data_IF_009419755074
#
_entry.id   IF_009419755074
#
_cell.length_a   1.000
_cell.length_b   1.000
_cell.length_c   1.000
_cell.angle_alpha   90.00
_cell.angle_beta   90.00
_cell.angle_gamma   90.00
#
_symmetry.space_group_name_H-M   'P 1'
#
loop_
_entity.id
_entity.type
_entity.pdbx_description
1 polymer ?
#
# COMPACT_ATOMS: atom_id res chain seq x y z
N UNK A 1 -14.93 12.05 -0.22
CA UNK A 1 -14.29 11.67 -0.10
C UNK A 1 -14.33 10.65 1.10
N UNK A 2 -13.87 9.44 0.96
CA UNK A 2 -14.17 8.38 2.05
C UNK A 2 -12.83 8.06 2.58
N UNK A 3 -12.03 9.07 2.76
CA UNK A 3 -10.90 9.06 3.86
C UNK A 3 -10.23 7.66 3.33
N UNK A 4 -9.97 6.54 4.86
CA UNK A 4 -9.89 6.10 4.99
C UNK A 4 -11.05 4.52 5.39
N UNK A 5 -12.83 4.70 5.00
CA UNK A 5 -13.35 4.47 5.33
C UNK A 5 -14.39 3.62 4.16
N UNK A 6 -14.16 2.09 3.70
CA UNK A 6 -14.35 1.39 3.06
C UNK A 6 -16.66 1.82 2.59
N UNK A 7 -17.15 1.61 3.81
CA UNK A 7 -18.47 2.13 4.30
C UNK A 7 -18.56 2.94 3.90
N UNK A 8 -18.35 3.95 3.56
CA UNK A 8 -18.33 5.55 3.69
C UNK A 8 -17.85 5.56 1.59
N UNK A 9 -17.14 4.79 1.38
CA UNK A 9 -16.84 4.75 0.00
C UNK A 9 -18.25 3.99 -0.62
N UNK A 10 -18.70 2.76 -0.16
CA UNK A 10 -19.69 2.46 -0.44
C UNK A 10 -21.00 3.08 -0.57
N UNK A 11 -21.43 3.52 0.37
CA UNK A 11 -22.36 4.76 0.57
C UNK A 11 -22.11 6.29 -0.51
N UNK A 12 -21.41 6.29 -0.65
CA UNK A 12 -20.87 7.63 -1.72
C UNK A 12 -21.17 6.63 -3.33
N UNK A 13 -20.35 5.70 -3.81
CA UNK A 13 -20.70 5.41 -4.82
C UNK A 13 -22.42 4.65 -4.99
N UNK A 14 -23.09 4.22 -4.22
CA UNK A 14 -24.68 4.08 -4.04
C UNK A 14 -25.26 5.33 -4.40
N UNK A 15 -25.09 6.42 -3.64
CA UNK A 15 -25.61 7.85 -4.28
C UNK A 15 -25.41 8.33 -5.63
N UNK A 16 -24.17 8.47 -6.18
CA UNK A 16 -23.73 8.50 -7.52
C UNK A 16 -24.40 7.55 -8.64
N UNK A 17 -24.85 6.35 -8.39
CA UNK A 17 -25.53 5.35 -9.07
C UNK A 17 -26.93 5.97 -9.40
N UNK A 18 -27.70 6.21 -7.86
CA UNK A 18 -28.37 7.01 -7.87
C UNK A 18 -28.90 8.35 -8.67
N UNK A 19 -27.58 9.04 -8.57
CA UNK A 19 -27.95 10.28 -9.82
C UNK A 19 -27.78 9.96 -10.99
N UNK A 20 -27.39 8.62 -11.43
CA UNK A 20 -27.53 8.50 -12.59
C UNK A 20 -25.79 8.83 -13.66
N UNK A 21 -24.83 8.36 -12.88
CA UNK A 21 -23.53 8.36 -13.68
C UNK A 21 -23.42 7.93 -14.67
N UNK A 22 -22.73 7.90 -15.92
CA UNK A 22 -22.53 7.12 -16.92
C UNK A 22 -21.33 6.88 -16.98
N UNK A 23 -20.07 7.10 -15.83
CA UNK A 23 -19.13 6.85 -15.84
C UNK A 23 -18.35 6.79 -14.39
N UNK A 24 -17.21 6.03 -13.45
CA UNK A 24 -16.69 6.28 -12.72
C UNK A 24 -14.79 6.15 -12.61
N UNK A 25 -14.05 6.90 -11.71
CA UNK A 25 -12.60 7.43 -11.72
C UNK A 25 -12.72 6.78 -10.08
N UNK A 26 -12.33 4.96 -9.69
CA UNK A 26 -12.31 4.51 -9.10
C UNK A 26 -11.04 4.51 -8.79
N UNK A 27 -10.72 4.67 -7.53
CA UNK A 27 -9.33 4.42 -6.27
C UNK A 27 -9.76 3.45 -5.03
N UNK A 28 -9.77 2.40 -4.88
CA UNK A 28 -10.31 1.66 -3.68
C UNK A 28 -9.78 2.05 -2.19
N UNK A 29 -10.56 2.41 -1.20
CA UNK A 29 -9.93 2.59 -0.19
C UNK A 29 -9.80 1.06 0.41
N UNK A 30 -10.52 -0.44 0.03
CA UNK A 30 -10.18 -1.24 -0.07
C UNK A 30 -10.45 -1.97 -1.09
N UNK A 31 -9.44 -2.85 -1.49
CA UNK A 31 -9.36 -3.66 -2.49
C UNK A 31 -9.77 -4.55 -2.74
N UNK A 32 -10.20 -5.40 -1.38
CA UNK A 32 -10.87 -6.56 -1.93
C UNK A 32 -12.69 -6.28 -1.57
N UNK A 33 -13.21 -5.65 -0.47
CA UNK A 33 -14.36 -5.10 0.38
C UNK A 33 -14.86 -4.10 -0.60
N UNK A 34 -13.98 -3.78 -1.86
CA UNK A 34 -14.98 -2.75 -2.55
C UNK A 34 -15.95 -3.12 -3.78
N UNK A 35 -15.99 -5.22 -4.14
CA UNK A 35 -16.29 -5.77 -4.43
C UNK A 35 -17.94 -5.74 -5.07
N UNK A 36 -18.73 -5.37 -3.59
CA UNK A 36 -20.16 -5.36 -3.92
C UNK A 36 -20.60 -4.14 -4.54
N UNK A 37 -19.71 -2.93 -4.51
CA UNK A 37 -19.95 -1.39 -5.26
C UNK A 37 -19.95 -1.89 -6.31
N UNK A 38 -18.63 -2.54 -6.99
CA UNK A 38 -18.30 -2.60 -8.31
C UNK A 38 -19.21 -3.60 -9.33
N UNK A 39 -20.01 -4.56 -8.52
CA UNK A 39 -21.14 -5.36 -8.98
C UNK A 39 -22.22 -4.04 -8.83
N UNK A 40 -22.81 -3.59 -8.42
CA UNK A 40 -23.87 -2.24 -8.26
C UNK A 40 -23.62 -1.90 -9.26
N UNK A 41 -22.30 -1.14 -9.33
CA UNK A 41 -21.76 -0.05 -10.65
C UNK A 41 -21.90 -1.10 -12.24
N UNK A 42 -21.84 -2.22 -12.06
CA UNK A 42 -22.11 -2.82 -13.50
C UNK A 42 -23.66 -2.87 -13.54
N UNK A 43 -24.07 -3.60 -12.98
CA UNK A 43 -25.47 -3.63 -12.89
C UNK A 43 -26.77 -2.47 -13.47
N UNK A 44 -25.87 -0.82 -12.95
CA UNK A 44 -26.27 0.06 -13.15
C UNK A 44 -25.90 0.32 -14.79
N UNK A 45 -25.37 -0.02 -15.48
CA UNK A 45 -24.17 -0.06 -16.72
C UNK A 45 -23.35 1.02 -16.35
N UNK A 46 -22.55 1.46 -15.10
CA UNK A 46 -21.83 2.31 -15.64
C UNK A 46 -20.46 2.06 -16.08
N UNK A 47 -19.61 2.94 -16.40
CA UNK A 47 -18.08 2.45 -16.71
C UNK A 47 -17.75 2.59 -15.44
N UNK A 48 -16.75 1.56 -15.06
CA UNK A 48 -15.58 1.88 -14.15
C UNK A 48 -14.24 1.24 -14.83
N UNK A 49 -13.60 3.28 -14.89
CA UNK A 49 -12.19 3.03 -14.87
C UNK A 49 -11.23 3.18 -13.40
N UNK A 50 -10.47 1.84 -13.22
CA UNK A 50 -9.87 1.72 -11.75
C UNK A 50 -8.73 2.59 -12.18
N UNK A 51 -8.19 3.28 -10.76
CA UNK A 51 -7.23 3.91 -11.30
C UNK A 51 -6.25 3.80 -9.62
N UNK A 52 -5.10 3.65 -9.68
CA UNK A 52 -3.72 3.53 -8.84
C UNK A 52 -4.36 1.96 -8.02
N UNK A 53 -4.34 1.89 -7.14
CA UNK A 53 -4.90 0.85 -6.29
C UNK A 53 -5.22 0.08 -7.31
N UNK A 54 -4.89 -1.61 -7.75
CA UNK A 54 -5.85 -2.28 -8.80
C UNK A 54 -7.40 -2.88 -7.43
N UNK A 55 -8.18 -3.11 -7.90
CA UNK A 55 -9.45 -4.05 -7.58
C UNK A 55 -8.75 -5.73 -7.35
N UNK A 56 -9.70 -6.38 -6.51
CA UNK A 56 -9.22 -7.91 -6.92
C UNK A 56 -10.28 -8.37 -8.24
N UNK A 57 -11.49 -7.90 -8.05
CA UNK A 57 -12.26 -8.78 -9.09
C UNK A 57 -12.26 -7.69 -10.39
N UNK A 58 -10.88 -7.67 -10.79
CA UNK A 58 -10.96 -6.98 -12.04
C UNK A 58 -12.13 -7.45 -13.29
N UNK A 59 -12.69 -7.98 -13.72
CA UNK A 59 -13.24 -8.52 -14.12
C UNK A 59 -14.50 -7.20 -14.74
N UNK A 60 -14.93 -6.33 -12.92
CA UNK A 60 -16.00 -5.77 -13.57
C UNK A 60 -15.09 -4.36 -13.98
N UNK A 61 -14.22 -4.75 -14.27
CA UNK A 61 -13.38 -3.18 -14.80
C UNK A 61 -13.53 -2.91 -16.47
N UNK A 62 -13.86 -1.63 -16.78
CA UNK A 62 -13.96 -1.28 -18.22
C UNK A 62 -12.20 -1.13 -18.49
N UNK A 63 -11.51 -0.42 -17.37
CA UNK A 63 -10.07 -0.23 -17.94
C UNK A 63 -9.23 0.35 -16.59
N UNK A 64 -7.98 0.01 -16.31
CA UNK A 64 -7.16 0.45 -15.23
C UNK A 64 -5.76 1.08 -15.72
N UNK A 65 -5.72 2.15 -14.51
CA UNK A 65 -4.71 2.95 -15.04
C UNK A 65 -4.03 3.22 -13.84
N UNK A 66 -3.16 2.53 -13.41
CA UNK A 66 -1.71 2.58 -12.59
C UNK A 66 -0.41 2.48 -12.76
N UNK A 67 0.35 2.46 -11.64
CA UNK A 67 2.10 2.33 -11.77
C UNK A 67 2.63 0.59 -11.39
N UNK A 68 3.49 0.66 -12.44
CA UNK A 68 4.24 -0.70 -12.16
C UNK A 68 4.64 -0.95 -10.83
N UNK A 69 3.53 -1.53 -9.72
CA UNK A 69 4.26 -1.23 -8.21
C UNK A 69 5.16 -2.06 -7.69
N UNK A 70 4.72 -3.19 -8.27
CA UNK A 70 6.39 -4.59 -8.58
C UNK A 70 7.78 -3.88 -8.86
N UNK A 71 7.78 -3.41 -9.76
CA UNK A 71 8.69 -2.75 -10.41
C UNK A 71 9.16 -1.69 -9.58
N UNK A 72 8.14 -0.86 -9.29
CA UNK A 72 8.37 0.43 -7.94
C UNK A 72 9.34 -0.06 -6.72
N UNK A 73 8.89 -0.97 -6.00
CA UNK A 73 9.16 -1.58 -4.64
C UNK A 73 10.46 -2.59 -4.99
N UNK A 74 10.80 -3.12 -6.32
CA UNK A 74 12.14 -3.92 -6.42
C UNK A 74 12.97 -3.08 -7.25
N UNK A 75 12.70 -1.56 -7.30
CA UNK A 75 14.08 -0.43 -7.84
C UNK A 75 14.10 -0.10 -5.83
N UNK A 76 13.44 0.22 -4.93
CA UNK A 76 14.05 0.27 -3.71
C UNK A 76 14.28 -0.64 -3.24
N UNK A 77 14.05 -1.72 -3.33
CA UNK A 77 15.42 -3.28 -2.88
C UNK A 77 16.61 -3.04 -2.85
N UNK A 78 16.50 -2.38 -4.80
CA UNK A 78 17.82 -2.50 -5.56
C UNK A 78 18.94 -1.31 -4.94
N UNK A 79 18.26 -0.17 -4.71
CA UNK A 79 18.59 0.84 -3.90
C UNK A 79 19.34 0.16 -3.02
N UNK A 80 18.72 0.22 -1.80
CA UNK A 80 18.97 -1.04 -0.58
C UNK A 80 20.09 -1.23 -0.15
N UNK A 81 20.15 -2.47 -1.45
CA UNK A 81 21.20 -3.45 -1.36
C UNK A 81 22.55 -2.48 -1.97
N UNK A 82 22.48 -1.15 -3.16
CA UNK A 82 23.23 -0.78 -3.03
C UNK A 82 23.66 0.04 -2.30
N UNK A 83 23.40 0.44 -0.83
CA UNK A 83 23.48 1.58 -0.05
C UNK A 83 24.07 0.35 1.07
N UNK A 84 23.80 -0.15 1.37
CA UNK A 84 24.43 -1.44 2.69
C UNK A 84 24.80 -2.53 1.84
N UNK A 85 25.85 -2.74 1.46
CA UNK A 85 26.68 -3.88 0.89
C UNK A 85 27.08 -4.95 1.65
N UNK A 86 27.37 -4.62 2.81
CA UNK A 86 26.85 -5.54 4.24
C UNK A 86 25.84 -6.38 4.29
N UNK A 87 24.98 -5.77 3.78
CA UNK A 87 23.67 -6.24 3.96
C UNK A 87 22.88 -5.97 5.34
N UNK A 88 22.05 -6.42 6.00
CA UNK A 88 21.39 -5.81 7.04
C UNK A 88 19.94 -6.37 7.40
N UNK A 89 19.32 -5.64 8.61
CA UNK A 89 17.77 -5.79 9.33
C UNK A 89 17.31 -5.06 8.85
N UNK A 90 16.07 -5.28 8.46
CA UNK A 90 15.05 -4.53 7.56
C UNK A 90 13.84 -4.61 8.51
N UNK A 91 12.87 -3.44 8.65
CA UNK A 91 11.46 -3.21 9.08
C UNK A 91 10.66 -3.17 7.64
N UNK A 92 9.50 -3.68 7.99
CA UNK A 92 8.13 -3.07 6.94
C UNK A 92 7.28 -2.79 7.38
N UNK A 93 6.75 -1.36 7.17
CA UNK A 93 5.45 -1.20 7.14
C UNK A 93 4.44 -1.37 5.93
N UNK A 94 3.27 -2.19 6.17
CA UNK A 94 2.86 -2.26 4.81
C UNK A 94 0.95 -1.65 5.37
N UNK A 95 0.45 -1.94 4.08
CA UNK A 95 -0.61 -1.66 4.29
C UNK A 95 -1.98 -2.99 3.30
N UNK A 96 -1.78 -4.18 3.84
CA UNK A 96 -2.71 -5.09 3.29
C UNK A 96 -4.42 -5.02 2.71
N UNK A 97 -4.65 -3.74 2.94
CA UNK A 97 -6.07 -3.28 2.30
C UNK A 97 -5.67 -2.29 0.57
N UNK A 98 -4.65 -2.38 0.73
CA UNK A 98 -3.92 -1.51 -0.57
C UNK A 98 -3.30 -2.35 -1.50
N UNK A 99 -3.55 -3.31 -2.66
CA UNK A 99 -2.91 -3.71 -3.03
C UNK A 99 -1.52 -3.06 -4.33
N UNK A 100 -1.27 -2.15 -4.09
CA UNK A 100 -0.43 -1.02 -4.65
C UNK A 100 0.44 -0.78 -3.62
N UNK A 101 0.11 -1.05 -2.41
CA UNK A 101 1.00 -1.30 -1.45
C UNK A 101 1.77 -2.62 -1.32
N UNK A 102 0.78 -3.36 -1.13
CA UNK A 102 1.03 -4.97 -1.50
C UNK A 102 2.17 -5.48 -2.35
N UNK A 103 1.93 -4.87 -3.47
CA UNK A 103 2.73 -4.83 -4.98
C UNK A 103 4.14 -4.80 -4.53
N UNK A 104 4.25 -3.20 -4.01
CA UNK A 104 5.83 -2.85 -3.70
C UNK A 104 6.58 -3.08 -2.75
N UNK A 105 6.04 -3.61 -1.93
CA UNK A 105 6.00 -5.06 -0.66
C UNK A 105 6.98 -6.35 -1.32
N UNK A 106 6.15 -6.86 -2.24
CA UNK A 106 6.60 -8.11 -2.65
C UNK A 106 7.99 -7.54 -3.80
N UNK A 107 7.56 -6.33 -4.76
CA UNK A 107 8.67 -6.22 -5.44
C UNK A 107 10.29 -5.78 -4.44
N UNK A 108 9.61 -5.16 -3.08
CA UNK A 108 10.99 -5.12 -2.59
C UNK A 108 11.55 -6.42 -2.29
N UNK A 109 11.24 -7.46 -1.57
CA UNK A 109 11.28 -9.13 -0.74
C UNK A 109 11.69 -9.11 -2.23
N UNK A 110 11.65 -9.00 -3.21
CA UNK A 110 12.10 -10.01 -4.55
C UNK A 110 13.28 -9.83 -4.77
N UNK A 111 13.86 -8.47 -4.65
CA UNK A 111 15.05 -8.08 -4.53
C UNK A 111 15.80 -7.75 -3.38
N UNK A 112 15.73 -8.23 -2.53
CA UNK A 112 16.42 -8.57 -1.45
C UNK A 112 16.62 -9.93 -1.25
N UNK A 113 15.97 -10.53 -2.31
CA UNK A 113 15.87 -11.90 -2.14
C UNK A 113 16.97 -12.77 -3.84
N UNK A 114 17.50 -11.77 -4.00
CA UNK A 114 18.21 -11.58 -5.24
C UNK A 114 19.39 -11.30 -4.97
N UNK A 115 19.87 -10.69 -3.40
CA UNK A 115 21.29 -10.16 -3.46
C UNK A 115 22.32 -11.13 -3.26
N UNK A 116 23.58 -11.13 -3.23
CA UNK A 116 24.33 -11.71 -3.02
C UNK A 116 25.01 -11.75 -1.39
N UNK A 117 24.07 -10.78 -0.58
CA UNK A 117 24.65 -10.59 1.20
C UNK A 117 22.89 -10.68 1.65
N UNK A 118 23.37 -11.16 3.14
CA UNK A 118 21.90 -11.22 3.78
C UNK A 118 21.41 -10.03 4.07
N UNK A 119 20.14 -10.37 3.51
CA UNK A 119 19.23 -9.04 4.26
C UNK A 119 17.95 -9.58 5.04
N UNK A 120 17.98 -9.58 6.64
CA UNK A 120 17.22 -10.09 7.10
C UNK A 120 15.84 -9.54 7.40
N UNK A 121 14.64 -9.58 7.63
CA UNK A 121 13.25 -8.94 7.55
C UNK A 121 13.24 -9.18 8.94
N UNK A 122 13.15 -8.65 9.78
CA UNK A 122 13.30 -9.06 11.60
C UNK A 122 11.80 -8.76 11.77
N UNK A 123 11.21 -7.29 10.99
CA UNK A 123 9.51 -7.17 11.83
C UNK A 123 8.62 -6.79 10.74
N UNK A 124 7.12 -6.57 10.60
CA UNK A 124 6.47 -6.06 10.19
C UNK A 124 5.53 -5.58 10.68
N UNK A 125 5.07 -4.60 10.27
CA UNK A 125 3.52 -4.03 10.73
C UNK A 125 2.66 -3.68 9.51
N UNK A 126 1.37 -3.84 10.01
CA UNK A 126 0.41 -2.64 9.16
C UNK A 126 -0.19 -1.29 9.87
N UNK A 127 0.25 -0.67 9.01
CA UNK A 127 0.32 0.52 9.44
C UNK A 127 -1.26 1.51 8.62
N UNK A 128 -1.67 0.46 7.94
CA UNK A 128 -3.41 0.93 7.21
C UNK A 128 -3.18 2.05 6.18
N UNK A 129 -2.11 2.24 5.38
CA UNK A 129 -1.67 3.91 5.06
C UNK A 129 -1.18 4.87 5.35
N UNK A 130 -1.37 5.20 7.10
CA UNK A 130 -1.73 5.71 7.63
C UNK A 130 -0.90 6.55 8.52
N UNK A 131 -0.57 7.38 8.40
CA UNK A 131 0.65 8.79 9.14
C UNK A 131 0.49 7.88 10.73
N UNK A 132 -0.83 8.48 11.81
CA UNK A 132 -0.07 8.48 12.65
C UNK A 132 0.10 6.30 13.02
N UNK A 133 -0.63 5.73 12.79
CA UNK A 133 -0.63 4.46 12.65
C UNK A 133 1.02 3.95 12.58
N UNK A 134 1.55 4.54 11.59
CA UNK A 134 3.27 4.34 11.26
C UNK A 134 4.19 4.88 12.25
N UNK A 135 3.82 6.01 12.69
CA UNK A 135 4.87 6.91 13.95
C UNK A 135 4.43 5.72 14.93
N UNK A 136 3.56 5.22 15.50
CA UNK A 136 2.94 4.79 16.51
C UNK A 136 3.93 2.85 16.28
N UNK A 137 3.69 2.34 15.29
CA UNK A 137 4.12 1.14 14.97
C UNK A 137 6.05 1.20 14.88
N UNK A 138 6.13 2.38 14.09
CA UNK A 138 7.73 2.61 14.16
C UNK A 138 8.46 2.53 15.31
N UNK A 139 7.94 3.09 16.13
CA UNK A 139 8.28 3.51 17.59
C UNK A 139 8.53 2.01 18.25
N UNK A 140 7.26 1.44 18.07
CA UNK A 140 7.30 -0.17 18.78
C UNK A 140 8.43 -0.64 18.69
N UNK A 141 8.42 -0.86 17.29
CA UNK A 141 9.57 -1.27 15.90
C UNK A 141 11.13 -1.40 16.34
N UNK A 142 11.27 0.03 16.25
CA UNK A 142 12.82 0.43 16.95
C UNK A 142 13.13 0.21 18.64
N UNK A 143 12.23 0.42 19.64
CA UNK A 143 12.59 -0.05 20.45
C UNK A 143 12.60 -1.42 20.24
N UNK A 144 11.84 -2.67 19.44
CA UNK A 144 12.26 -4.30 20.22
C UNK A 144 13.70 -4.54 19.60
N UNK A 145 13.70 -3.14 18.41
CA UNK A 145 14.24 -3.84 17.09
C UNK A 145 15.86 -2.84 16.92
N UNK A 146 16.55 -2.33 18.31
CA UNK A 146 17.76 -1.36 17.93
C UNK A 146 18.58 -1.62 16.75
N UNK A 147 19.08 -2.81 16.59
CA UNK A 147 20.12 -2.98 15.32
C UNK A 147 19.17 -3.22 13.84
N UNK A 148 18.26 -2.06 13.58
CA UNK A 148 17.94 -2.13 12.24
C UNK A 148 18.57 -1.48 11.46
N UNK A 149 18.96 -1.83 10.43
CA UNK A 149 19.53 -0.57 9.01
C UNK A 149 18.56 -0.08 8.09
N UNK A 150 16.96 -0.86 8.11
CA UNK A 150 15.97 0.27 6.94
C UNK A 150 15.18 -0.27 7.38
N UNK A 151 14.22 0.84 7.09
CA UNK A 151 12.86 0.72 7.15
C UNK A 151 12.33 0.63 5.89
N UNK A 152 11.40 -0.46 5.28
CA UNK A 152 10.35 -0.24 4.40
C UNK A 152 9.30 0.10 4.49
N UNK A 153 9.02 1.31 3.73
CA UNK A 153 7.35 1.89 3.59
C UNK A 153 6.68 1.73 2.50
N UNK A 154 5.18 1.28 2.50
CA UNK A 154 4.50 1.50 1.01
C UNK A 154 4.31 2.20 1.14
N UNK A 155 3.80 3.66 1.62
CA UNK A 155 3.49 4.92 0.39
C UNK A 155 4.14 5.94 1.65
N UNK A 156 3.81 6.59 1.04
CA UNK A 156 4.12 8.34 1.52
C UNK A 156 3.37 8.66 3.03
N UNK A 157 2.50 8.40 3.38
CA UNK A 157 2.09 8.50 4.44
C UNK A 157 2.80 7.78 5.94
N UNK A 158 3.05 6.48 5.38
CA UNK A 158 3.91 5.60 6.22
C UNK A 158 5.25 6.18 6.14
N UNK A 159 5.60 6.42 5.23
CA UNK A 159 7.24 6.68 5.79
C UNK A 159 7.45 8.22 5.70
N UNK A 160 6.34 8.88 5.94
CA UNK A 160 6.76 10.40 6.35
C UNK A 160 5.95 9.97 7.98
N UNK A 161 5.43 8.72 8.24
CA UNK A 161 5.00 8.26 10.06
C UNK A 161 6.45 7.79 10.68
N UNK A 162 7.34 6.89 10.00
CA UNK A 162 8.44 6.57 10.38
C UNK A 162 9.91 7.23 10.75
N UNK A 163 9.87 8.35 9.93
CA UNK A 163 10.57 9.69 9.46
C UNK A 163 10.64 10.47 10.81
N UNK A 164 9.25 10.38 11.06
CA UNK A 164 9.18 11.34 12.42
C UNK A 164 9.13 10.71 13.27
N UNK A 165 8.65 8.91 13.74
CA UNK A 165 9.80 8.21 15.01
C UNK A 165 10.88 8.43 14.97
N UNK A 166 11.89 7.82 14.04
CA UNK A 166 13.22 7.89 13.90
C UNK A 166 13.45 9.55 14.53
N UNK A 167 13.32 10.63 13.99
CA UNK A 167 13.51 12.31 14.40
C UNK A 167 13.20 11.69 15.74
N UNK A 168 12.40 11.93 16.62
CA UNK A 168 11.52 11.58 18.00
C UNK A 168 12.60 10.78 18.74
N UNK A 169 13.08 9.84 17.86
CA UNK A 169 14.05 8.47 18.83
C UNK A 169 15.67 9.14 19.20
N UNK A 170 16.03 10.19 18.23
CA UNK A 170 17.37 10.87 18.82
C UNK A 170 17.52 11.84 19.46
#
# INVERSE_FOLDING_TARGET
DPKTDPDMQASQIQEMIDEGIDAIFLSPVDWEKISTSLRALKDAGVKIINVDTQVKESEYVDAYVGSDNQAAGYLCGKDLIERCPDGGNVLILESTTMNSVNDRITGFEKALSSAEVGFEIVDRADADGQFQKALDETKAMLDAHPEITAIMCGNDQIAVGAITALNLAE
#
